data_IF_165100087226
#
_entry.id   IF_165100087226
#
_cell.length_a   1.000
_cell.length_b   1.000
_cell.length_c   1.000
_cell.angle_alpha   90.00
_cell.angle_beta   90.00
_cell.angle_gamma   90.00
#
_symmetry.space_group_name_H-M   'P 1'
#
loop_
_entity.id
_entity.type
_entity.pdbx_description
1 polymer ?
#
# COMPACT_ATOMS: atom_id res chain seq x y z
N UNK A 1 3.19 5.02 15.82
CA UNK A 1 1.99 4.05 16.45
C UNK A 1 3.17 2.62 16.89
N UNK A 2 2.65 1.70 17.68
CA UNK A 2 3.29 0.87 18.21
C UNK A 2 3.65 -0.35 17.19
N UNK A 3 2.44 -0.79 16.31
CA UNK A 3 3.04 -2.13 15.66
C UNK A 3 3.84 -1.34 14.00
N UNK A 4 4.05 -0.01 14.30
CA UNK A 4 4.50 0.40 12.75
C UNK A 4 6.02 0.58 13.15
N UNK A 5 6.29 1.03 14.66
CA UNK A 5 7.93 1.20 15.26
C UNK A 5 8.02 -0.28 15.25
N UNK A 6 7.18 -1.63 15.92
CA UNK A 6 7.96 -2.09 15.95
C UNK A 6 8.06 -2.97 14.37
N UNK A 7 7.15 -3.42 13.80
CA UNK A 7 7.71 -3.57 12.09
C UNK A 7 8.94 -2.89 11.52
N UNK A 8 9.07 -1.86 11.78
CA UNK A 8 10.24 -0.89 11.24
C UNK A 8 11.66 -1.43 11.67
N UNK A 9 11.63 -1.47 13.08
CA UNK A 9 12.68 -2.10 14.05
C UNK A 9 12.94 -3.33 13.55
N UNK A 10 12.15 -4.63 13.19
CA UNK A 10 12.50 -5.65 12.79
C UNK A 10 12.70 -5.54 11.04
N UNK A 11 12.48 -4.99 10.62
CA UNK A 11 12.89 -4.92 9.11
C UNK A 11 14.38 -4.28 9.14
N UNK A 12 14.84 -3.41 10.24
CA UNK A 12 15.84 -2.58 10.05
C UNK A 12 17.06 -4.06 10.28
N UNK A 13 16.71 -5.09 11.06
CA UNK A 13 17.47 -6.32 11.34
C UNK A 13 17.79 -6.96 10.07
N UNK A 14 16.45 -7.41 9.18
CA UNK A 14 17.19 -7.77 7.76
C UNK A 14 17.81 -6.76 7.27
N UNK A 15 19.66 -7.39 7.17
CA UNK A 15 20.18 -6.90 5.95
C UNK A 15 19.98 -7.37 4.57
N UNK A 16 18.68 -7.04 3.81
CA UNK A 16 18.59 -7.85 2.62
C UNK A 16 18.70 -5.87 1.83
N UNK A 17 19.61 -6.01 0.67
CA UNK A 17 19.86 -5.04 -0.42
C UNK A 17 18.19 -5.27 -1.25
N UNK A 18 18.00 -4.35 -1.63
CA UNK A 18 17.06 -4.19 -2.39
C UNK A 18 15.45 -4.37 -2.04
N UNK A 19 14.87 -4.80 -1.10
CA UNK A 19 14.08 -5.36 -0.42
C UNK A 19 13.12 -3.70 0.25
N UNK A 20 12.34 -3.48 -0.36
CA UNK A 20 11.42 -2.48 -0.05
C UNK A 20 10.22 -3.10 0.70
N UNK A 21 9.90 -3.06 2.20
CA UNK A 21 9.09 -3.23 2.97
C UNK A 21 7.76 -2.77 2.70
N UNK A 22 6.51 -3.32 2.59
CA UNK A 22 5.09 -2.83 2.56
C UNK A 22 4.17 -3.38 4.18
N UNK A 23 3.71 -2.35 4.31
CA UNK A 23 2.62 -2.49 5.42
C UNK A 23 1.19 -2.83 4.49
N UNK A 24 0.41 -3.60 5.01
CA UNK A 24 -1.03 -3.75 4.24
C UNK A 24 -2.10 -3.69 5.73
N UNK A 25 -2.67 -2.66 5.66
CA UNK A 25 -4.06 -2.28 6.66
C UNK A 25 -5.02 -2.67 6.33
N UNK A 26 -5.88 -3.60 6.62
CA UNK A 26 -7.39 -3.87 6.14
C UNK A 26 -7.99 -3.06 7.45
N UNK A 27 -9.22 -2.47 7.34
CA UNK A 27 -9.73 -1.96 8.12
C UNK A 27 -11.78 -1.50 8.00
N UNK A 28 -12.11 -1.19 9.04
CA UNK A 28 -14.05 -1.36 9.32
C UNK A 28 -13.73 -0.18 8.35
N UNK A 29 -15.28 -0.34 7.66
CA UNK A 29 -15.73 0.90 6.44
C UNK A 29 -15.51 2.46 6.53
N UNK A 30 -15.03 3.11 5.54
CA UNK A 30 -15.00 4.52 5.67
C UNK A 30 -16.16 5.43 6.36
N UNK A 31 -16.10 5.57 7.72
CA UNK A 31 -16.41 6.57 8.83
C UNK A 31 -15.57 7.42 9.18
N UNK A 32 -15.93 8.60 8.80
CA UNK A 32 -15.53 9.52 9.22
C UNK A 32 -14.28 9.60 10.21
N UNK A 33 -14.55 9.01 11.38
CA UNK A 33 -13.73 9.38 12.99
C UNK A 33 -12.55 8.21 12.29
N UNK A 34 -13.11 7.17 11.29
CA UNK A 34 -11.83 6.11 10.77
C UNK A 34 -10.83 6.78 9.71
N UNK A 35 -11.57 8.07 9.19
CA UNK A 35 -10.51 8.82 8.40
C UNK A 35 -9.34 9.81 9.09
N UNK A 36 -9.50 10.33 9.91
CA UNK A 36 -8.63 10.15 10.95
C UNK A 36 -7.86 9.63 11.28
N UNK A 37 -7.83 8.12 11.80
CA UNK A 37 -7.24 7.09 12.08
C UNK A 37 -6.19 6.78 10.59
N UNK A 38 -6.42 7.00 9.25
CA UNK A 38 -6.15 6.20 8.33
C UNK A 38 -5.41 7.54 8.19
N UNK A 39 -5.75 8.52 8.02
CA UNK A 39 -4.66 9.67 7.76
C UNK A 39 -3.61 9.44 8.67
N UNK A 40 -3.26 9.23 9.89
CA UNK A 40 -2.80 9.17 11.03
C UNK A 40 -2.03 7.80 10.54
N UNK A 41 -2.63 6.61 10.02
CA UNK A 41 -1.56 5.56 9.71
C UNK A 41 -0.69 5.86 8.26
N UNK A 42 -1.32 6.32 7.53
CA UNK A 42 -0.47 7.22 6.18
C UNK A 42 0.82 8.17 6.75
N UNK A 43 0.22 8.79 7.56
CA UNK A 43 1.10 10.14 8.17
C UNK A 43 2.55 9.14 8.67
N UNK A 44 2.02 8.22 10.24
CA UNK A 44 3.15 7.37 10.31
C UNK A 44 4.11 6.55 9.10
N UNK A 45 3.57 6.18 8.23
CA UNK A 45 3.98 5.29 8.15
C UNK A 45 5.17 6.24 6.73
N UNK A 46 4.18 6.87 5.77
CA UNK A 46 4.82 7.46 4.47
C UNK A 46 6.00 8.75 5.27
N UNK A 47 5.69 9.38 6.57
CA UNK A 47 6.69 10.69 7.10
C UNK A 47 6.99 10.21 7.56
N UNK A 48 7.13 9.49 9.06
CA UNK A 48 7.63 9.09 10.21
C UNK A 48 8.59 8.00 9.98
N UNK A 49 7.83 6.79 9.36
CA UNK A 49 8.47 5.38 9.10
C UNK A 49 9.28 5.16 7.90
N UNK A 50 8.88 5.75 6.67
CA UNK A 50 9.63 5.86 5.46
C UNK A 50 9.42 4.60 4.97
N UNK A 51 8.15 3.58 5.08
CA UNK A 51 7.54 2.57 5.10
C UNK A 51 6.63 2.59 3.72
N UNK A 52 6.59 1.85 2.34
CA UNK A 52 5.54 1.50 1.85
C UNK A 52 3.73 0.96 2.56
N UNK A 53 2.98 1.76 2.29
CA UNK A 53 1.55 1.50 2.87
C UNK A 53 0.44 1.02 2.28
N UNK A 54 -0.61 -0.21 2.22
CA UNK A 54 -1.65 0.40 1.73
C UNK A 54 -2.75 0.38 2.79
N UNK A 55 -3.45 1.12 2.74
CA UNK A 55 -5.08 0.92 2.98
C UNK A 55 -6.08 0.15 2.19
N UNK A 56 -7.02 -0.99 2.87
CA UNK A 56 -7.49 -1.03 1.86
C UNK A 56 -9.10 -1.49 3.02
N UNK A 57 -10.13 -1.11 2.62
CA UNK A 57 -11.62 -1.08 3.46
C UNK A 57 -11.67 -2.66 3.66
N UNK A 58 -12.68 -3.50 4.62
CA UNK A 58 -13.11 -4.97 4.74
C UNK A 58 -13.92 -4.83 3.02
N UNK A 59 -15.44 -3.95 3.12
CA UNK A 59 -15.72 -3.80 1.71
C UNK A 59 -14.71 -4.16 1.03
N UNK A 60 -14.15 -3.53 0.33
CA UNK A 60 -12.85 -3.68 -0.87
C UNK A 60 -12.39 -4.61 -0.70
N UNK A 61 -11.82 -5.31 0.82
CA UNK A 61 -10.84 -6.19 0.57
C UNK A 61 -11.78 -7.91 0.12
N UNK A 62 -13.12 -7.92 0.76
CA UNK A 62 -14.16 -8.94 -0.29
C UNK A 62 -14.22 -8.77 -1.34
N UNK A 63 -14.46 -7.39 -1.95
CA UNK A 63 -14.58 -7.36 -2.94
C UNK A 63 -13.53 -8.14 -4.09
N UNK A 64 -12.29 -8.50 -3.38
CA UNK A 64 -11.36 -8.85 -3.70
C UNK A 64 -11.23 -10.11 -4.02
N UNK A 65 -12.23 -11.06 -3.37
CA UNK A 65 -12.67 -12.06 -3.51
C UNK A 65 -13.34 -12.68 -5.30
N UNK A 66 -12.46 -14.24 -5.39
CA UNK A 66 -12.63 -15.03 -6.45
C UNK A 66 -11.62 -14.58 -7.15
N UNK A 67 -11.86 -14.98 -8.69
CA UNK A 67 -10.62 -15.36 -9.95
C UNK A 67 -9.83 -13.61 -9.74
N UNK A 68 -8.66 -13.95 -9.21
CA UNK A 68 -7.79 -12.58 -9.23
C UNK A 68 -7.88 -11.90 -10.97
N UNK A 69 -7.66 -12.70 -11.71
CA UNK A 69 -7.36 -12.52 -13.17
C UNK A 69 -8.29 -11.60 -13.67
N UNK A 70 -9.75 -11.52 -13.31
CA UNK A 70 -10.76 -10.82 -13.73
C UNK A 70 -11.05 -10.01 -12.82
N UNK A 71 -10.77 -9.32 -11.49
CA UNK A 71 -10.93 -8.82 -10.36
C UNK A 71 -10.79 -7.18 -10.56
N UNK A 72 -11.10 -6.55 -11.32
CA UNK A 72 -10.98 -4.97 -11.63
C UNK A 72 -10.45 -4.57 -10.42
N UNK A 73 -11.07 -4.43 -8.69
CA UNK A 73 -10.60 -4.41 -7.68
C UNK A 73 -9.13 -4.69 -6.99
N UNK A 74 -9.08 -5.59 -7.39
CA UNK A 74 -7.98 -6.29 -7.22
C UNK A 74 -6.67 -5.93 -7.80
N UNK A 75 -7.20 -6.11 -8.99
CA UNK A 75 -5.99 -5.41 -10.16
C UNK A 75 -5.48 -3.97 -9.84
N UNK A 76 -6.47 -3.02 -9.63
CA UNK A 76 -6.47 -1.71 -9.55
C UNK A 76 -5.61 -1.64 -7.78
N UNK A 77 -5.90 -1.90 -6.90
CA UNK A 77 -5.07 -2.67 -5.97
C UNK A 77 -3.71 -2.74 -6.19
N UNK A 78 -2.92 -4.00 -6.97
CA UNK A 78 -1.56 -4.65 -7.15
C UNK A 78 -1.03 -3.20 -7.79
N UNK A 79 -2.24 -2.46 -8.67
CA UNK A 79 -1.07 -1.27 -9.67
C UNK A 79 -0.86 -0.45 -8.50
N UNK A 80 -1.73 0.16 -7.56
CA UNK A 80 -1.11 0.86 -6.57
C UNK A 80 0.11 0.65 -5.26
N UNK A 81 -0.26 -0.56 -5.10
CA UNK A 81 1.55 -1.06 -4.84
C UNK A 81 2.77 -1.37 -5.21
N UNK A 82 2.44 -1.68 -6.83
CA UNK A 82 3.36 -1.46 -7.30
C UNK A 82 4.54 -0.33 -7.68
N UNK A 83 3.33 1.03 -7.81
CA UNK A 83 4.57 2.09 -7.75
C UNK A 83 4.56 2.29 -6.40
N UNK A 84 3.91 2.07 -5.76
CA UNK A 84 4.18 2.36 -3.83
C UNK A 84 5.78 1.50 -3.60
N UNK A 85 5.90 0.32 -4.45
CA UNK A 85 7.07 -0.66 -4.42
C UNK A 85 8.55 0.26 -5.41
N UNK A 86 8.11 1.34 -5.77
CA UNK A 86 8.96 1.80 -6.98
C UNK A 86 8.73 1.03 -8.50
N UNK A 87 7.93 0.59 -8.69
CA UNK A 87 7.15 -0.16 -10.11
C UNK A 87 6.94 1.29 -11.11
N UNK A 88 7.25 0.68 -12.21
CA UNK A 88 6.23 1.10 -13.63
C UNK A 88 5.17 0.68 -13.83
N UNK A 89 3.53 1.08 -13.73
CA UNK A 89 2.85 0.50 -14.40
C UNK A 89 2.68 0.57 -15.93
N UNK A 90 2.85 1.65 -16.53
CA UNK A 90 2.36 2.00 -17.80
C UNK A 90 3.78 2.89 -18.01
N UNK A 91 4.44 3.25 -19.43
CA UNK A 91 5.32 4.24 -20.06
C UNK A 91 4.69 4.52 -21.35
N UNK A 92 4.68 5.41 -21.57
CA UNK A 92 4.26 6.01 -22.98
C UNK A 92 5.57 6.35 -23.74
N UNK A 93 5.25 5.98 -25.07
CA UNK A 93 6.32 5.74 -25.54
C UNK A 93 6.85 7.50 -26.08
N UNK A 94 7.76 7.83 -25.83
CA UNK A 94 8.62 9.00 -26.56
C UNK A 94 8.29 9.70 -27.55
N UNK A 95 8.30 8.80 -28.99
CA UNK A 95 7.20 9.01 -29.96
C UNK A 95 6.04 9.62 -30.10
N UNK A 96 5.39 9.53 -28.91
CA UNK A 96 3.80 9.83 -29.01
C UNK A 96 3.57 11.42 -28.61
N UNK A 97 4.91 11.85 -27.68
CA UNK A 97 5.49 13.12 -27.11
C UNK A 97 5.99 14.23 -28.17
N UNK A 98 6.36 13.71 -29.25
CA UNK A 98 6.79 14.93 -30.43
C UNK A 98 5.76 14.83 -31.72
#
# INVERSE_FOLDING_TARGET
MPIINAFKKNVALTDVEDVRPMLIFVVPKEDSRIYGLLSGIKVACDREAGIASQVISTKTFRRMAGRAENNAVAHNIFLKINVKLGGVNNRVLQRCLE
#
